data_IF_718444286382
#
_entry.id   IF_718444286382
#
_cell.length_a   1.000
_cell.length_b   1.000
_cell.length_c   1.000
_cell.angle_alpha   90.00
_cell.angle_beta   90.00
_cell.angle_gamma   90.00
#
_symmetry.space_group_name_H-M   'P 1'
#
loop_
_entity.id
_entity.type
_entity.pdbx_description
1 polymer ?
#
# COMPACT_ATOMS: atom_id res chain seq x y z
N UNK A 1 -18.06 7.08 -23.41
CA UNK A 1 -18.15 6.06 -22.39
C UNK A 1 -17.04 7.36 -21.45
N UNK A 2 -17.34 7.59 -20.53
CA UNK A 2 -16.68 8.75 -19.69
C UNK A 2 -16.06 7.50 -18.77
N UNK A 3 -14.23 7.57 -18.78
CA UNK A 3 -13.82 6.97 -17.70
C UNK A 3 -13.80 7.86 -16.45
N UNK A 4 -14.48 7.54 -16.05
CA UNK A 4 -15.11 7.49 -14.26
C UNK A 4 -13.16 7.43 -13.43
N UNK A 5 -12.37 8.10 -13.40
CA UNK A 5 -11.20 8.13 -13.02
C UNK A 5 -11.31 8.39 -11.50
N UNK A 6 -11.38 7.40 -10.80
CA UNK A 6 -11.27 7.65 -9.17
C UNK A 6 -10.51 8.10 -8.79
N UNK A 7 -10.36 7.94 -7.51
CA UNK A 7 -9.39 8.44 -6.74
C UNK A 7 -8.34 7.87 -6.93
N UNK A 8 -8.28 6.74 -6.63
CA UNK A 8 -6.78 5.56 -7.01
C UNK A 8 -6.27 5.59 -8.27
N UNK A 9 -6.95 5.97 -9.22
CA UNK A 9 -6.68 6.28 -10.78
C UNK A 9 -5.99 7.19 -10.42
N UNK A 10 -5.85 8.15 -10.05
CA UNK A 10 -5.53 9.37 -10.10
C UNK A 10 -4.39 9.58 -9.19
N UNK A 11 -4.36 9.26 -7.82
CA UNK A 11 -3.07 8.65 -6.97
C UNK A 11 -1.59 8.11 -7.83
N UNK A 12 -2.47 6.87 -8.29
CA UNK A 12 -1.04 5.75 -9.37
C UNK A 12 -0.81 6.46 -10.61
N UNK A 13 -2.10 7.91 -11.01
CA UNK A 13 -0.95 8.64 -12.56
C UNK A 13 -0.01 9.44 -11.75
N UNK A 14 -0.34 10.17 -10.07
CA UNK A 14 0.09 11.06 -9.89
C UNK A 14 2.13 10.22 -9.11
N UNK A 15 1.59 9.13 -8.44
CA UNK A 15 2.67 8.64 -8.28
C UNK A 15 3.91 8.35 -9.68
N UNK A 16 3.68 7.55 -10.55
CA UNK A 16 3.95 7.32 -11.96
C UNK A 16 4.64 8.60 -12.69
N UNK A 17 4.05 9.64 -12.44
CA UNK A 17 4.23 10.69 -12.76
C UNK A 17 5.48 11.58 -12.23
N UNK A 18 5.19 11.29 -10.91
CA UNK A 18 6.50 11.69 -9.61
C UNK A 18 7.70 11.35 -9.33
N UNK A 19 7.72 9.70 -9.29
CA UNK A 19 8.54 9.06 -9.40
C UNK A 19 9.98 9.09 -10.36
N UNK A 20 9.72 9.96 -11.35
CA UNK A 20 11.30 10.10 -12.06
C UNK A 20 11.81 11.81 -11.41
N UNK A 21 10.59 13.21 -11.77
CA UNK A 21 11.20 14.18 -10.55
C UNK A 21 11.41 13.80 -9.39
N UNK A 22 10.88 13.20 -8.42
CA UNK A 22 11.10 12.59 -6.78
C UNK A 22 12.47 12.07 -6.61
N UNK A 23 12.53 11.16 -8.16
CA UNK A 23 13.88 10.17 -7.87
C UNK A 23 15.12 11.51 -7.91
N UNK A 24 15.09 12.35 -8.92
CA UNK A 24 16.01 13.22 -9.69
C UNK A 24 17.15 14.14 -8.78
N UNK A 25 15.76 14.75 -7.85
CA UNK A 25 15.61 15.13 -6.51
C UNK A 25 15.97 14.84 -5.24
N UNK A 26 16.04 13.71 -5.51
CA UNK A 26 16.74 13.04 -3.89
C UNK A 26 18.04 12.31 -4.67
N UNK A 27 18.19 12.31 -5.97
CA UNK A 27 20.02 11.87 -6.02
C UNK A 27 20.40 13.18 -6.89
N UNK A 28 20.04 14.35 -6.56
CA UNK A 28 20.78 15.45 -6.88
C UNK A 28 22.19 15.51 -6.79
N UNK A 29 22.82 15.14 -5.82
CA UNK A 29 24.19 15.04 -4.84
C UNK A 29 24.92 13.97 -5.89
N UNK A 30 24.52 12.92 -6.40
CA UNK A 30 25.29 11.79 -7.05
C UNK A 30 24.66 11.18 -8.17
N UNK A 31 24.69 12.22 -9.26
CA UNK A 31 24.23 11.74 -10.83
C UNK A 31 24.92 10.70 -11.47
N UNK A 32 26.12 10.28 -10.89
CA UNK A 32 26.66 9.24 -11.42
C UNK A 32 25.63 7.82 -11.03
N UNK A 33 25.37 7.62 -10.34
CA UNK A 33 24.35 6.47 -9.79
C UNK A 33 23.14 6.25 -10.56
N UNK A 34 22.66 7.51 -11.07
CA UNK A 34 21.34 7.08 -11.79
C UNK A 34 21.48 6.18 -13.11
N UNK A 35 20.21 5.51 -12.78
CA UNK A 35 20.20 4.56 -14.76
C UNK A 35 19.69 5.77 -15.68
N UNK A 36 20.17 5.67 -16.60
CA UNK A 36 19.55 6.21 -18.07
C UNK A 36 18.59 5.41 -18.33
N UNK A 37 17.41 5.88 -18.24
CA UNK A 37 15.78 5.69 -18.76
C UNK A 37 16.18 4.77 -19.93
N UNK A 38 16.96 4.90 -20.96
CA UNK A 38 17.51 3.99 -22.11
C UNK A 38 17.50 3.33 -21.52
N UNK A 39 18.50 2.60 -21.04
CA UNK A 39 19.23 1.90 -20.15
C UNK A 39 18.46 0.35 -19.00
N UNK A 40 17.43 1.06 -19.02
CA UNK A 40 17.19 0.25 -17.73
C UNK A 40 16.59 -1.46 -17.88
N UNK A 41 15.86 -1.65 -18.73
CA UNK A 41 15.96 -2.94 -19.17
C UNK A 41 16.86 -3.67 -19.17
N UNK A 42 18.18 -3.17 -19.66
CA UNK A 42 19.93 -3.82 -19.59
C UNK A 42 20.32 -3.78 -17.98
N UNK A 43 19.69 -2.47 -17.17
CA UNK A 43 19.95 -2.71 -15.64
C UNK A 43 19.04 -4.06 -15.35
N UNK A 44 17.88 -4.02 -15.26
CA UNK A 44 16.84 -5.16 -15.14
C UNK A 44 17.25 -6.69 -15.24
N UNK A 45 18.06 -6.45 -16.52
CA UNK A 45 18.91 -8.16 -16.94
C UNK A 45 20.10 -8.37 -16.11
N UNK A 46 20.48 -7.23 -16.18
CA UNK A 46 22.08 -7.75 -15.92
C UNK A 46 22.35 -7.47 -14.71
N UNK A 47 21.59 -7.38 -13.52
CA UNK A 47 21.83 -7.27 -12.35
C UNK A 47 20.49 -7.90 -11.60
N UNK A 48 19.93 -8.68 -12.86
CA UNK A 48 18.73 -10.33 -12.13
C UNK A 48 17.29 -9.13 -11.14
N UNK A 49 17.33 -8.33 -11.13
CA UNK A 49 16.33 -8.32 -10.27
C UNK A 49 14.66 -8.28 -11.37
N UNK A 50 14.96 -9.41 -11.98
CA UNK A 50 13.92 -10.60 -12.32
C UNK A 50 13.42 -11.39 -11.35
N UNK A 51 14.41 -11.48 -10.23
CA UNK A 51 13.58 -12.18 -9.18
C UNK A 51 12.85 -10.95 -8.10
N UNK A 52 12.73 -10.04 -8.42
CA UNK A 52 11.99 -8.75 -7.87
C UNK A 52 10.68 -8.60 -8.37
N UNK A 53 10.63 -9.06 -9.66
CA UNK A 53 9.88 -9.14 -10.73
C UNK A 53 8.31 -10.38 -10.34
N UNK A 54 9.73 -11.54 -10.54
CA UNK A 54 8.62 -13.05 -9.72
C UNK A 54 8.62 -12.54 -8.46
N UNK A 55 8.78 -12.20 -7.31
CA UNK A 55 8.77 -12.33 -5.70
C UNK A 55 7.32 -11.41 -6.02
N UNK A 56 6.70 -10.23 -7.03
CA UNK A 56 5.77 -9.00 -6.65
C UNK A 56 5.13 -9.88 -7.35
N UNK A 57 4.80 -10.62 -9.10
CA UNK A 57 4.06 -11.57 -9.25
C UNK A 57 3.35 -12.57 -8.53
N UNK A 58 4.40 -13.48 -7.79
CA UNK A 58 3.86 -14.42 -6.58
C UNK A 58 3.17 -13.89 -5.44
N UNK A 59 3.41 -12.53 -4.78
CA UNK A 59 2.66 -11.56 -3.96
C UNK A 59 1.03 -11.62 -4.65
N UNK A 60 1.02 -11.43 -6.09
CA UNK A 60 0.01 -10.80 -6.34
C UNK A 60 -1.08 -11.70 -6.64
N UNK A 61 0.10 -13.20 -7.37
CA UNK A 61 -0.74 -14.25 -7.30
C UNK A 61 -1.30 -15.21 -5.94
N UNK A 62 -0.60 -14.71 -4.70
CA UNK A 62 -1.05 -15.33 -3.47
C UNK A 62 -1.99 -14.34 -2.93
N UNK A 63 -2.16 -13.12 -3.25
CA UNK A 63 -3.30 -12.49 -2.80
C UNK A 63 -4.61 -12.36 -4.00
N UNK A 64 -4.68 -12.83 -4.76
CA UNK A 64 -5.68 -13.31 -5.57
C UNK A 64 -6.24 -14.39 -4.92
N UNK A 65 -5.28 -15.31 -4.71
CA UNK A 65 -5.86 -16.73 -4.27
C UNK A 65 -6.64 -16.32 -2.54
N UNK A 66 -5.86 -15.34 -2.17
CA UNK A 66 -6.47 -15.22 -0.57
C UNK A 66 -7.74 -14.02 -0.52
N UNK A 67 -8.20 -13.54 -1.85
CA UNK A 67 -9.22 -12.49 -2.26
C UNK A 67 -10.39 -13.80 -2.12
N UNK A 68 -9.36 -14.92 -2.95
CA UNK A 68 -11.05 -15.67 -3.32
C UNK A 68 -11.57 -16.37 -2.39
N UNK A 69 -10.83 -16.85 -1.43
CA UNK A 69 -11.12 -17.76 -0.38
C UNK A 69 -11.48 -16.77 0.72
N UNK A 70 -11.59 -15.20 0.66
CA UNK A 70 -11.11 -14.65 1.84
C UNK A 70 -12.99 -14.70 2.47
N UNK A 71 -14.00 -14.54 2.01
CA UNK A 71 -15.16 -14.38 2.75
C UNK A 71 -15.81 -16.26 3.28
N UNK A 72 -15.09 -17.19 2.44
CA UNK A 72 -15.38 -18.64 3.00
C UNK A 72 -14.55 -18.90 4.32
N UNK A 73 -13.29 -18.39 4.73
CA UNK A 73 -12.56 -18.51 5.24
C UNK A 73 -13.36 -17.46 7.02
N UNK A 74 -13.87 -16.32 6.76
CA UNK A 74 -14.45 -15.59 7.08
C UNK A 74 -15.92 -16.03 8.44
N UNK A 75 -16.24 -16.97 7.38
CA UNK A 75 -17.84 -17.42 7.84
C UNK A 75 -17.41 -18.98 9.41
N UNK A 76 -16.18 -19.38 9.01
CA UNK A 76 -15.61 -20.16 10.01
C UNK A 76 -15.12 -19.95 10.95
N UNK A 77 -14.10 -18.93 11.11
CA UNK A 77 -13.05 -18.26 12.03
C UNK A 77 -13.98 -17.48 13.26
N UNK A 78 -15.27 -16.86 12.66
CA UNK A 78 -15.72 -15.96 13.66
C UNK A 78 -15.08 -14.84 14.03
N UNK A 79 -15.68 -13.46 14.33
CA UNK A 79 -14.76 -12.35 14.07
C UNK A 79 -14.46 -11.73 15.45
N UNK A 80 -13.57 -11.93 15.78
CA UNK A 80 -12.96 -10.51 16.94
C UNK A 80 -13.12 -9.55 16.93
N UNK A 81 -13.96 -8.84 16.63
CA UNK A 81 -14.75 -7.36 16.64
C UNK A 81 -15.30 -7.33 18.25
N UNK A 82 -16.06 -8.24 18.77
CA UNK A 82 -16.13 -7.71 19.77
C UNK A 82 -15.22 -7.98 21.12
N UNK A 83 -14.44 -8.70 21.16
CA UNK A 83 -13.17 -8.38 21.65
C UNK A 83 -12.23 -7.20 21.37
N UNK A 84 -12.00 -6.32 20.90
CA UNK A 84 -11.76 -5.50 20.37
C UNK A 84 -12.34 -3.99 20.38
N UNK A 85 -13.70 -3.97 20.33
CA UNK A 85 -15.09 -2.92 20.92
C UNK A 85 -15.15 -2.97 22.69
N UNK A 86 -14.61 -4.09 23.34
CA UNK A 86 -14.50 -4.32 24.64
C UNK A 86 -13.30 -3.45 25.38
N UNK A 87 -12.34 -3.44 24.33
CA UNK A 87 -11.13 -2.47 24.80
C UNK A 87 -10.99 -1.26 24.36
N UNK A 88 -11.97 -0.97 23.22
CA UNK A 88 -11.78 0.27 22.76
C UNK A 88 -13.14 1.16 22.93
N UNK A 89 -13.97 0.20 23.39
CA UNK A 89 -15.23 1.07 23.24
C UNK A 89 -15.60 2.31 22.32
N UNK A 90 -16.08 3.06 22.49
CA UNK A 90 -16.50 4.48 21.47
C UNK A 90 -15.51 5.59 21.40
N UNK A 91 -14.01 4.84 21.91
CA UNK A 91 -13.27 5.76 21.78
C UNK A 91 -12.67 6.36 20.44
N UNK A 92 -13.00 5.43 19.23
CA UNK A 92 -12.70 6.18 17.86
C UNK A 92 -13.81 6.86 17.56
N UNK A 93 -14.68 7.18 17.66
CA UNK A 93 -15.83 7.82 17.32
C UNK A 93 -15.64 9.44 18.18
N UNK A 94 -15.16 9.08 19.67
CA UNK A 94 -14.67 10.49 19.88
C UNK A 94 -13.99 10.86 19.44
N UNK A 95 -12.91 10.47 18.98
CA UNK A 95 -11.74 10.86 18.23
C UNK A 95 -12.49 10.97 16.46
N UNK A 96 -13.38 10.34 16.21
CA UNK A 96 -13.72 10.70 14.59
C UNK A 96 -14.16 12.44 14.98
N UNK A 97 -15.64 12.59 15.96
CA UNK A 97 -15.78 13.59 16.21
C UNK A 97 -15.26 14.57 16.90
N UNK A 98 -14.14 14.48 17.30
CA UNK A 98 -13.78 15.82 17.72
C UNK A 98 -12.41 16.41 16.64
N UNK A 99 -12.02 15.72 15.92
CA UNK A 99 -11.13 16.19 14.78
C UNK A 99 -12.24 16.22 13.52
N UNK A 100 -13.68 15.66 13.28
CA UNK A 100 -14.10 15.85 12.24
C UNK A 100 -14.15 17.18 11.68
N UNK A 101 -13.47 17.02 10.35
CA UNK A 101 -13.86 18.28 9.62
C UNK A 101 -13.70 18.34 8.02
N UNK A 102 -13.98 18.42 7.09
CA UNK A 102 -14.17 18.38 5.88
C UNK A 102 -12.39 17.95 4.84
N UNK A 103 -12.08 19.49 5.23
CA UNK A 103 -10.73 20.03 4.98
C UNK A 103 -9.57 18.82 5.12
N UNK A 104 -9.88 18.50 6.60
CA UNK A 104 -8.95 17.82 7.19
C UNK A 104 -8.80 16.22 6.71
N UNK A 105 -10.37 15.69 6.77
CA UNK A 105 -10.51 14.36 5.64
C UNK A 105 -10.08 14.55 4.66
N UNK A 106 -10.24 15.51 3.94
CA UNK A 106 -9.91 15.34 1.84
C UNK A 106 -8.73 15.13 2.52
N UNK A 107 -7.35 16.04 3.13
CA UNK A 107 -6.04 16.07 2.96
C UNK A 107 -5.69 14.81 3.76
N UNK A 108 -6.23 14.12 4.54
CA UNK A 108 -5.87 12.78 5.22
C UNK A 108 -5.83 11.73 4.50
N UNK A 109 -7.58 11.58 3.94
CA UNK A 109 -7.79 10.75 3.13
C UNK A 109 -6.83 10.57 1.30
N UNK A 110 -6.68 11.76 0.82
CA UNK A 110 -5.68 11.96 -0.27
C UNK A 110 -4.45 11.24 0.08
N UNK A 111 -3.78 11.80 1.43
CA UNK A 111 -2.42 11.68 2.31
C UNK A 111 -2.53 9.89 2.03
N UNK A 112 -3.48 9.30 2.53
CA UNK A 112 -3.64 7.86 2.88
C UNK A 112 -3.47 7.18 1.44
N UNK A 113 -4.39 7.26 0.97
CA UNK A 113 -4.48 6.85 -0.73
C UNK A 113 -3.27 6.78 -1.17
N UNK A 114 -2.49 8.00 -1.58
CA UNK A 114 -1.21 8.04 -2.42
C UNK A 114 -0.18 7.69 -1.21
N UNK A 115 -0.02 7.54 0.01
CA UNK A 115 1.62 7.25 0.74
C UNK A 115 1.43 6.10 1.06
N UNK A 116 0.64 5.38 0.99
CA UNK A 116 0.66 3.41 1.00
C UNK A 116 0.82 3.10 -0.52
N UNK A 117 0.56 3.59 -1.85
CA UNK A 117 1.25 3.09 -2.96
C UNK A 117 2.52 3.65 -3.32
N UNK A 118 2.54 5.08 -2.68
CA UNK A 118 4.12 6.14 -2.73
C UNK A 118 4.95 4.66 -1.99
N UNK A 119 4.55 3.77 -0.79
CA UNK A 119 5.96 3.27 -0.32
C UNK A 119 6.27 2.46 -1.06
N UNK A 120 5.18 1.76 -1.49
CA UNK A 120 5.05 0.08 -2.21
C UNK A 120 5.88 0.60 -3.57
N UNK A 121 5.20 1.42 -3.96
CA UNK A 121 6.08 1.50 -5.50
C UNK A 121 7.90 2.74 -5.47
N UNK A 122 7.41 3.52 -4.83
CA UNK A 122 8.49 4.25 -4.93
C UNK A 122 9.96 3.81 -4.05
N UNK A 123 9.81 3.15 -2.89
CA UNK A 123 11.52 2.62 -2.33
C UNK A 123 11.79 1.72 -3.62
N UNK A 124 11.49 0.55 -4.09
CA UNK A 124 12.20 -0.36 -4.51
C UNK A 124 13.00 0.15 -6.19
N UNK A 125 11.60 0.89 -6.51
CA UNK A 125 12.06 1.76 -7.52
C UNK A 125 13.32 2.94 -7.52
N UNK A 126 13.03 3.85 -6.90
CA UNK A 126 13.99 4.32 -6.37
C UNK A 126 15.37 3.61 -6.58
N UNK A 127 15.78 2.52 -5.54
CA UNK A 127 17.19 1.90 -5.15
C UNK A 127 17.34 1.09 -6.83
N UNK A 128 16.41 0.80 -7.65
CA UNK A 128 16.55 0.14 -8.87
C UNK A 128 16.95 1.80 -9.67
N UNK A 129 16.61 2.49 -9.83
CA UNK A 129 16.98 3.79 -10.40
C UNK A 129 18.45 4.31 -9.93
N UNK A 130 18.80 4.07 -8.87
CA UNK A 130 20.14 4.90 -8.55
C UNK A 130 21.18 3.40 -8.49
N UNK A 131 20.77 2.42 -9.25
CA UNK A 131 21.63 1.37 -9.16
C UNK A 131 22.26 0.72 -7.71
N UNK A 132 21.54 0.60 -6.93
CA UNK A 132 21.55 0.60 -5.16
C UNK A 132 20.97 -0.98 -5.03
N UNK A 133 21.52 -2.20 -5.95
CA UNK A 133 21.01 -3.38 -5.71
C UNK A 133 20.89 -3.98 -4.47
N UNK A 134 21.28 -3.78 -3.44
CA UNK A 134 21.32 -4.30 -2.39
C UNK A 134 20.25 -3.54 -1.61
N UNK A 135 19.73 -2.90 -1.78
CA UNK A 135 18.87 -2.18 -0.95
C UNK A 135 17.34 -2.27 -1.67
N UNK A 136 17.56 -2.31 -2.91
CA UNK A 136 16.30 -2.76 -3.65
C UNK A 136 15.72 -4.58 -3.62
N UNK A 137 16.77 -5.41 -3.55
CA UNK A 137 16.33 -6.30 -2.40
C UNK A 137 15.85 -6.35 -1.27
N UNK A 138 16.29 -5.67 -0.25
CA UNK A 138 16.08 -5.50 1.14
C UNK A 138 14.76 -5.46 1.32
N UNK A 139 13.97 -3.59 -0.13
CA UNK A 139 13.05 -3.38 -0.12
C UNK A 139 11.76 -4.19 -0.38
N UNK A 140 12.14 -5.25 -1.56
CA UNK A 140 11.53 -6.00 -2.09
C UNK A 140 11.10 -6.88 -0.95
N UNK A 141 11.91 -7.57 -0.29
CA UNK A 141 12.18 -8.60 0.78
C UNK A 141 11.06 -8.18 1.82
N UNK A 142 11.55 -7.17 2.42
CA UNK A 142 10.50 -6.30 3.39
C UNK A 142 9.35 -6.32 3.57
N UNK A 143 8.98 -6.15 1.86
CA UNK A 143 7.76 -5.74 1.75
C UNK A 143 6.70 -7.57 1.60
N UNK A 144 7.66 -8.73 0.93
CA UNK A 144 7.36 -9.86 1.19
C UNK A 144 7.00 -10.49 2.12
N UNK A 145 8.12 -10.47 3.48
CA UNK A 145 7.84 -10.95 5.26
C UNK A 145 6.55 -9.92 5.50
N UNK A 146 6.19 -8.97 5.65
CA UNK A 146 5.11 -7.93 5.83
C UNK A 146 3.78 -8.83 5.37
N UNK A 147 3.83 -8.97 3.80
CA UNK A 147 2.61 -9.77 3.09
C UNK A 147 2.74 -11.16 3.83
N UNK A 148 3.56 -11.81 3.87
CA UNK A 148 3.53 -13.28 4.67
C UNK A 148 3.19 -13.40 6.01
N UNK A 149 3.31 -12.09 6.78
CA UNK A 149 2.99 -11.98 8.24
C UNK A 149 1.54 -11.01 8.62
N UNK A 150 1.17 -10.28 7.44
CA UNK A 150 0.00 -9.72 7.65
C UNK A 150 -1.14 -10.77 7.00
N UNK A 151 -0.66 -11.51 6.07
CA UNK A 151 -2.29 -12.20 5.24
C UNK A 151 -2.73 -13.09 6.32
N UNK A 152 -1.86 -14.20 7.07
CA UNK A 152 -2.85 -14.82 8.27
C UNK A 152 -3.45 -14.11 9.27
N UNK A 153 -2.68 -12.93 9.42
CA UNK A 153 -3.58 -12.34 10.53
C UNK A 153 -4.63 -11.88 10.39
N UNK A 154 -4.99 -10.97 8.65
CA UNK A 154 -6.60 -10.83 7.30
C UNK A 154 -7.26 -12.06 8.03
N UNK A 155 -6.78 -13.09 7.50
CA UNK A 155 -7.37 -14.06 7.65
C UNK A 155 -8.20 -14.97 9.11
N UNK A 156 -7.35 -14.64 9.44
CA UNK A 156 -7.84 -15.40 11.46
C UNK A 156 -7.81 -14.90 12.22
N UNK A 157 -7.52 -13.67 12.13
CA UNK A 157 -8.17 -12.53 13.23
C UNK A 157 -8.70 -11.15 12.22
N UNK A 158 -9.89 -11.46 11.98
CA UNK A 158 -11.21 -10.78 11.18
C UNK A 158 -11.51 -9.59 12.42
N UNK A 159 -11.28 -8.97 12.09
CA UNK A 159 -11.86 -7.47 12.45
C UNK A 159 -12.57 -6.66 11.86
N UNK A 160 -14.37 -6.44 11.77
CA UNK A 160 -14.79 -5.62 11.44
C UNK A 160 -14.25 -4.51 11.20
N UNK A 161 -14.83 -3.30 10.30
CA UNK A 161 -14.40 -1.56 10.24
C UNK A 161 -15.62 -0.88 11.10
N UNK A 162 -14.64 -0.19 12.05
CA UNK A 162 -15.63 0.49 13.05
C UNK A 162 -17.01 0.99 12.72
N UNK A 163 -16.93 1.66 11.58
CA UNK A 163 -18.11 2.18 10.96
C UNK A 163 -19.07 0.80 10.56
N UNK A 164 -19.12 -0.25 10.80
CA UNK A 164 -19.56 -1.41 10.70
C UNK A 164 -20.66 -1.60 12.05
N UNK A 165 -20.03 -1.73 13.22
CA UNK A 165 -20.07 -2.03 14.74
C UNK A 165 -20.45 -0.96 15.57
N UNK A 166 -19.77 0.34 15.20
CA UNK A 166 -20.24 1.75 15.85
C UNK A 166 -21.17 2.52 15.26
N UNK A 167 -21.97 2.40 16.60
CA UNK A 167 -23.62 3.37 15.94
C UNK A 167 -23.28 4.71 15.77
N UNK A 168 -23.24 5.30 15.05
CA UNK A 168 -22.98 6.94 14.68
C UNK A 168 -21.73 6.99 13.92
N UNK A 169 -20.89 6.30 13.45
CA UNK A 169 -19.50 6.59 13.30
C UNK A 169 -19.86 6.13 11.73
N UNK A 170 -18.78 6.92 10.83
CA UNK A 170 -18.99 7.14 9.18
C UNK A 170 -17.34 6.74 8.49
N UNK A 171 -18.04 6.52 7.14
CA UNK A 171 -17.01 5.80 6.72
C UNK A 171 -16.45 6.58 5.76
N UNK A 172 -15.09 7.28 6.70
CA UNK A 172 -14.81 8.95 5.79
C UNK A 172 -13.82 8.58 4.45
N UNK A 173 -13.20 7.79 4.41
CA UNK A 173 -12.90 7.17 2.75
C UNK A 173 -13.58 6.54 1.80
N UNK A 174 -14.58 6.03 2.23
CA UNK A 174 -15.74 5.04 1.19
C UNK A 174 -16.51 6.33 0.66
N UNK A 175 -16.89 7.60 0.84
CA UNK A 175 -17.48 8.77 0.44
C UNK A 175 -17.18 9.39 -1.17
#
# INVERSE_FOLDING_TARGET
>A
MELDIGPYEWSMFALLAMTIPIQRFLSRDEPEMRVPLRNLLTEIREKGYWWHIGLYAAMFIFKAWIDHHNESMKARVGGFTHWIYDLEGDWVLWVQDTFSNDLLTELICAHYLFMYLFMIWFSPMYYILTKDEIMADKAALNYFVIYLLAVPLYLFFNVEVSSSYIPGMDALLYH
#
